data_IF_857522271738
#
_entry.id   IF_857522271738
#
_cell.length_a   1.000
_cell.length_b   1.000
_cell.length_c   1.000
_cell.angle_alpha   90.00
_cell.angle_beta   90.00
_cell.angle_gamma   90.00
#
_symmetry.space_group_name_H-M   'P 1'
#
loop_
_entity.id
_entity.type
_entity.pdbx_description
1 polymer ?
#
# COMPACT_ATOMS: atom_id res chain seq x y z
N UNK A 1 -1.53 -1.26 18.45
CA UNK A 1 -0.44 -1.88 19.33
C UNK A 1 0.59 -2.29 18.79
N UNK A 2 1.45 -1.94 19.56
CA UNK A 2 3.15 -2.75 18.91
C UNK A 2 2.64 -4.09 19.79
N UNK A 3 1.80 -4.52 20.59
CA UNK A 3 1.48 -5.94 21.08
C UNK A 3 1.16 -6.16 19.80
N UNK A 4 0.36 -6.15 19.46
CA UNK A 4 -0.48 -6.24 18.52
C UNK A 4 0.25 -6.93 16.89
N UNK A 5 1.20 -5.79 16.31
CA UNK A 5 2.38 -5.94 15.45
C UNK A 5 3.24 -6.94 15.85
N UNK A 6 3.80 -7.09 17.00
CA UNK A 6 4.44 -8.68 17.28
C UNK A 6 3.55 -9.54 17.40
N UNK A 7 2.19 -9.90 17.67
CA UNK A 7 2.13 -10.81 17.29
C UNK A 7 1.41 -10.94 15.92
N UNK A 8 0.83 -10.20 15.14
CA UNK A 8 1.13 -10.15 13.79
C UNK A 8 2.40 -10.43 13.01
N UNK A 9 3.37 -10.41 13.63
CA UNK A 9 5.13 -10.47 13.11
C UNK A 9 5.11 -11.91 13.51
N UNK A 10 4.51 -12.61 14.63
CA UNK A 10 4.82 -14.12 14.86
C UNK A 10 4.11 -14.80 13.89
N UNK A 11 2.97 -14.67 13.65
CA UNK A 11 2.05 -15.27 12.65
C UNK A 11 2.83 -15.09 11.53
N UNK A 12 3.57 -14.06 10.80
CA UNK A 12 3.93 -14.27 9.64
C UNK A 12 5.28 -14.97 9.53
N UNK A 13 5.82 -15.29 10.62
CA UNK A 13 6.89 -16.28 10.58
C UNK A 13 6.83 -17.69 10.81
N UNK A 14 5.58 -17.84 10.99
CA UNK A 14 4.82 -19.19 11.85
C UNK A 14 4.21 -19.70 10.25
N UNK A 15 3.94 -18.61 9.54
CA UNK A 15 3.31 -19.21 8.06
C UNK A 15 4.15 -18.70 7.04
N UNK A 16 5.17 -19.25 7.04
CA UNK A 16 6.18 -19.40 5.51
C UNK A 16 5.37 -19.54 4.13
N UNK A 17 4.54 -20.21 4.04
CA UNK A 17 4.04 -21.17 2.84
C UNK A 17 2.78 -19.77 2.14
N UNK A 18 2.35 -19.08 3.17
CA UNK A 18 1.32 -17.70 3.15
C UNK A 18 1.67 -16.81 2.86
N UNK A 19 1.38 -16.07 1.86
CA UNK A 19 1.55 -14.46 1.36
C UNK A 19 1.34 -13.80 2.18
N UNK A 20 1.25 -12.37 2.91
CA UNK A 20 1.37 -11.74 3.73
C UNK A 20 1.55 -10.03 3.07
N UNK A 21 -0.02 -9.39 2.91
CA UNK A 21 0.49 -7.87 2.15
C UNK A 21 -0.32 -7.02 3.42
N UNK A 22 0.54 -6.45 4.09
CA UNK A 22 0.34 -5.36 5.06
C UNK A 22 0.46 -3.97 4.55
N UNK A 23 -0.26 -2.91 4.25
CA UNK A 23 -0.45 -1.74 3.88
C UNK A 23 -0.70 -0.89 5.40
N UNK A 24 0.48 -0.07 5.39
CA UNK A 24 0.48 0.71 6.77
C UNK A 24 0.72 1.85 6.61
N UNK A 25 0.30 3.23 7.61
CA UNK A 25 0.25 3.62 7.95
C UNK A 25 1.46 4.35 9.04
N UNK A 26 2.06 3.48 9.62
CA UNK A 26 2.45 3.27 10.92
C UNK A 26 3.89 3.00 10.94
N UNK A 27 4.05 3.53 9.47
CA UNK A 27 5.60 3.55 9.45
C UNK A 27 6.35 4.77 9.48
N UNK A 28 5.07 5.96 9.62
CA UNK A 28 5.70 7.44 10.44
C UNK A 28 6.08 7.02 11.93
N UNK A 29 6.02 6.45 12.57
CA UNK A 29 6.06 6.05 13.87
C UNK A 29 7.29 5.17 14.32
N UNK A 30 8.17 6.01 15.22
CA UNK A 30 9.36 5.14 15.25
C UNK A 30 9.24 4.10 16.32
N UNK A 31 8.51 4.30 17.12
CA UNK A 31 7.97 2.39 17.42
C UNK A 31 8.15 0.94 17.01
N UNK A 32 7.07 1.60 16.07
CA UNK A 32 6.52 0.53 14.88
C UNK A 32 7.90 0.08 13.76
N UNK A 33 9.25 0.70 13.84
CA UNK A 33 10.01 0.88 12.68
C UNK A 33 10.67 -0.81 12.27
N UNK A 34 10.85 -1.04 14.03
CA UNK A 34 11.91 -2.13 13.79
C UNK A 34 11.07 -3.16 13.59
N UNK A 35 9.68 -3.66 14.29
CA UNK A 35 8.60 -4.77 13.73
C UNK A 35 8.00 -4.78 12.25
N UNK A 36 8.26 -3.43 11.58
CA UNK A 36 7.92 -3.23 10.19
C UNK A 36 8.74 -3.68 9.50
N UNK A 37 10.08 -3.25 9.68
CA UNK A 37 11.18 -3.78 9.31
C UNK A 37 11.69 -5.53 9.11
N UNK A 38 11.61 -6.19 10.56
CA UNK A 38 11.36 -7.23 10.31
C UNK A 38 10.59 -8.45 9.51
N UNK A 39 9.07 -7.71 9.40
CA UNK A 39 8.30 -8.07 8.96
C UNK A 39 8.30 -8.18 7.18
N UNK A 40 8.61 -6.96 6.82
CA UNK A 40 9.56 -6.58 5.34
C UNK A 40 10.93 -7.59 4.46
N UNK A 41 11.40 -8.31 6.03
CA UNK A 41 12.70 -8.83 6.10
C UNK A 41 12.23 -10.27 5.88
N UNK A 42 10.94 -10.95 6.08
CA UNK A 42 10.48 -12.43 5.66
C UNK A 42 10.46 -12.48 4.13
N UNK A 43 10.50 -13.11 3.50
CA UNK A 43 10.20 -13.87 2.14
C UNK A 43 8.77 -13.42 1.34
N UNK A 44 7.59 -13.80 2.97
CA UNK A 44 6.40 -13.71 2.58
C UNK A 44 5.45 -12.89 2.64
N UNK A 45 6.18 -11.76 3.11
CA UNK A 45 5.81 -10.23 3.75
C UNK A 45 6.03 -9.76 2.88
N UNK A 46 5.26 -8.76 2.32
CA UNK A 46 5.14 -7.54 2.02
C UNK A 46 4.73 -6.31 2.50
N UNK A 47 4.95 -5.47 3.05
CA UNK A 47 5.06 -4.16 4.02
C UNK A 47 4.95 -3.24 3.28
N UNK A 48 3.85 -2.66 2.80
CA UNK A 48 3.18 -1.13 1.70
C UNK A 48 2.89 -0.06 2.73
N UNK A 49 4.29 0.89 2.89
CA UNK A 49 3.80 2.53 3.87
C UNK A 49 2.80 2.63 2.40
N UNK A 50 1.97 3.46 3.24
CA UNK A 50 0.69 4.09 2.07
C UNK A 50 1.13 5.28 2.35
N UNK A 51 0.85 6.48 1.51
CA UNK A 51 1.06 7.56 1.24
C UNK A 51 -0.10 8.24 1.83
N UNK A 52 -0.24 9.70 2.57
CA UNK A 52 -1.04 9.84 3.28
C UNK A 52 -1.68 11.22 2.16
N UNK A 53 -1.20 11.41 1.05
CA UNK A 53 -1.81 12.31 -0.01
C UNK A 53 -2.49 11.72 -0.96
N UNK A 54 -3.52 12.23 -0.91
CA UNK A 54 -4.17 11.61 -2.55
C UNK A 54 -4.07 12.56 -4.11
N UNK A 55 -3.00 12.59 -3.77
CA UNK A 55 -2.16 14.00 -5.22
C UNK A 55 -0.92 12.68 -6.18
N UNK A 56 -1.08 11.24 -5.67
CA UNK A 56 0.05 10.68 -6.27
C UNK A 56 1.09 10.45 -6.25
N UNK A 57 1.44 11.05 -4.91
CA UNK A 57 3.04 11.31 -4.11
C UNK A 57 3.20 9.80 -3.73
N UNK A 58 4.86 9.74 -3.37
CA UNK A 58 5.40 8.30 -3.27
C UNK A 58 6.84 9.00 -3.00
N UNK A 59 7.49 8.01 -2.50
CA UNK A 59 8.59 8.13 -1.99
C UNK A 59 9.86 6.80 -3.32
N UNK A 60 9.94 7.10 -4.02
CA UNK A 60 11.24 6.76 -5.06
C UNK A 60 11.92 5.65 -4.67
N UNK A 61 12.08 4.37 -4.91
CA UNK A 61 12.82 3.20 -4.01
C UNK A 61 12.88 2.79 -2.83
N UNK A 62 11.71 3.23 -2.66
CA UNK A 62 10.77 2.37 -1.31
C UNK A 62 9.48 1.65 -1.94
N UNK A 63 9.36 0.36 -1.36
CA UNK A 63 7.99 -0.65 -1.51
C UNK A 63 7.14 0.54 -0.69
N UNK A 64 5.49 0.75 -1.48
CA UNK A 64 4.92 1.44 -1.30
C UNK A 64 3.80 1.42 -1.93
N UNK A 65 2.33 2.41 -1.74
CA UNK A 65 1.21 2.33 -2.47
C UNK A 65 1.12 4.00 -2.12
N UNK A 66 0.35 4.32 -3.50
CA UNK A 66 -0.13 5.56 -3.67
C UNK A 66 -1.45 5.76 -3.99
N UNK A 67 -1.97 7.27 -4.01
CA UNK A 67 -3.44 7.25 -4.48
C UNK A 67 -3.70 8.44 -5.38
N UNK A 68 -4.15 7.74 -6.93
CA UNK A 68 -3.71 8.24 -7.75
C UNK A 68 -5.39 9.28 -8.10
N UNK A 69 -5.20 10.44 -8.37
CA UNK A 69 -6.51 11.14 -8.75
C UNK A 69 -6.96 10.90 -10.30
N UNK A 70 -8.18 10.72 -10.29
CA UNK A 70 -8.76 10.26 -11.24
C UNK A 70 -8.52 11.41 -12.65
N UNK A 71 -7.94 10.46 -13.62
CA UNK A 71 -7.16 11.24 -15.18
C UNK A 71 -5.49 12.06 -14.65
N UNK A 72 -4.92 11.37 -13.19
CA UNK A 72 -3.69 11.95 -13.99
C UNK A 72 -2.92 11.08 -14.32
N UNK A 73 -2.30 11.14 -15.24
CA UNK A 73 -1.03 10.56 -15.71
C UNK A 73 -0.38 9.68 -15.10
N UNK A 74 -0.25 8.20 -15.02
CA UNK A 74 0.72 7.22 -13.79
C UNK A 74 1.74 7.85 -14.02
N UNK A 75 2.42 8.12 -13.16
CA UNK A 75 3.94 8.42 -12.55
C UNK A 75 4.91 7.31 -12.91
N UNK A 76 6.01 7.09 -13.37
CA UNK A 76 6.89 5.82 -13.60
C UNK A 76 7.36 5.09 -12.34
N UNK A 77 7.47 4.05 -12.38
CA UNK A 77 7.22 3.00 -11.27
C UNK A 77 6.52 2.81 -10.54
N UNK A 78 5.13 3.28 -11.32
CA UNK A 78 3.64 2.63 -10.09
C UNK A 78 3.19 2.32 -11.34
N UNK A 79 2.59 0.97 -10.55
CA UNK A 79 1.51 -0.22 -10.93
C UNK A 79 0.21 0.10 -10.79
N UNK A 80 -0.29 0.70 -11.57
CA UNK A 80 -2.17 1.01 -11.46
C UNK A 80 -2.87 -0.28 -11.01
N UNK A 81 -3.54 -0.74 -9.97
CA UNK A 81 -4.61 -1.56 -9.77
C UNK A 81 -5.81 -1.30 -10.36
N UNK A 82 -6.22 -2.48 -10.80
CA UNK A 82 -7.73 -2.19 -12.11
C UNK A 82 -8.45 -2.94 -11.57
N UNK A 83 -8.38 -3.46 -10.10
CA UNK A 83 -9.49 -3.99 -9.24
C UNK A 83 -11.23 -3.28 -10.01
N UNK A 84 -11.03 -1.88 -9.43
CA UNK A 84 -12.16 -0.88 -10.09
C UNK A 84 -12.59 -1.29 -11.54
N UNK A 85 -11.99 -1.83 -12.37
CA UNK A 85 -12.34 -2.22 -13.83
C UNK A 85 -12.70 -3.79 -14.04
N UNK A 86 -12.30 -4.34 -12.71
CA UNK A 86 -12.85 -5.93 -12.91
C UNK A 86 -14.09 -6.24 -11.67
N UNK A 87 -14.84 -5.52 -11.39
CA UNK A 87 -16.04 -5.57 -10.54
C UNK A 87 -15.29 -5.76 -9.40
N UNK A 88 -14.20 -4.91 -8.80
CA UNK A 88 -13.50 -5.29 -7.42
C UNK A 88 -13.00 -6.17 -7.21
N UNK A 89 -12.44 -7.05 -8.22
CA UNK A 89 -11.68 -8.42 -8.15
C UNK A 89 -10.12 -8.12 -8.60
N UNK A 90 -9.42 -8.85 -7.79
CA UNK A 90 -8.17 -8.94 -8.67
C UNK A 90 -7.47 -9.62 -9.78
N UNK A 91 -8.85 -10.39 -10.50
CA UNK A 91 -8.48 -11.62 -11.29
C UNK A 91 -6.92 -11.78 -12.01
N UNK A 92 -6.64 -12.35 -10.75
CA UNK A 92 -5.13 -13.42 -10.87
C UNK A 92 -3.82 -12.39 -10.61
N UNK A 93 -4.48 -10.59 -10.72
CA UNK A 93 -3.10 -9.87 -10.09
C UNK A 93 -2.73 -10.07 -8.77
N UNK A 94 -1.08 -9.98 -8.21
CA UNK A 94 -0.71 -10.38 -7.25
C UNK A 94 0.63 -8.83 -7.04
N UNK A 95 0.25 -7.69 -7.70
CA UNK A 95 1.37 -6.68 -7.81
C UNK A 95 1.39 -6.34 -6.25
N UNK A 96 0.30 -7.05 -4.84
CA UNK A 96 0.35 -6.17 -3.96
C UNK A 96 1.60 -6.57 -2.94
N UNK A 97 1.38 -7.88 -3.03
CA UNK A 97 2.29 -8.86 -2.77
C UNK A 97 3.76 -9.15 -3.27
N UNK A 98 3.95 -8.48 -4.24
CA UNK A 98 5.05 -8.87 -5.15
C UNK A 98 6.15 -7.83 -4.55
N UNK A 99 7.61 -8.25 -4.55
CA UNK A 99 8.62 -7.52 -4.28
C UNK A 99 9.04 -6.70 -5.27
N UNK A 100 8.64 -7.60 -6.36
CA UNK A 100 9.30 -6.98 -7.77
C UNK A 100 8.45 -5.26 -8.22
N UNK A 101 7.33 -5.14 -7.72
CA UNK A 101 6.64 -3.81 -7.51
C UNK A 101 6.52 -3.07 -6.60
N UNK A 102 7.50 -1.73 -7.02
CA UNK A 102 7.79 -1.47 -5.87
C UNK A 102 6.73 -0.30 -5.37
N UNK A 103 6.31 0.25 -6.54
CA UNK A 103 4.97 1.06 -5.70
C UNK A 103 3.55 0.70 -6.64
N UNK A 104 2.30 0.69 -5.64
CA UNK A 104 0.85 0.29 -6.25
C UNK A 104 0.07 1.61 -6.34
N UNK A 105 -0.43 1.85 -7.54
CA UNK A 105 -1.23 3.05 -7.11
C UNK A 105 -2.43 2.92 -7.31
N UNK A 106 -3.45 3.53 -6.67
CA UNK A 106 -5.02 2.94 -6.55
C UNK A 106 -5.53 4.22 -6.94
N UNK A 107 -6.61 4.26 -7.72
CA UNK A 107 -6.89 5.54 -8.23
C UNK A 107 -8.05 5.50 -7.46
N UNK A 108 -8.26 7.07 -7.23
CA UNK A 108 -9.25 7.64 -6.45
C UNK A 108 -10.51 7.28 -6.83
N UNK A 109 -11.62 6.85 -6.15
CA UNK A 109 -12.84 6.48 -6.84
C UNK A 109 -14.05 6.46 -5.66
N UNK A 110 -15.18 6.87 -5.74
CA UNK A 110 -16.13 6.95 -4.37
C UNK A 110 -16.51 7.94 -4.73
N UNK A 111 -17.91 8.55 -3.72
CA UNK A 111 -18.76 9.48 -3.79
C UNK A 111 -17.99 10.53 -2.45
N UNK A 112 -17.84 9.56 -1.17
CA UNK A 112 -16.34 10.21 -0.09
C UNK A 112 -15.35 10.51 -0.79
N UNK A 113 -14.25 9.82 -1.53
CA UNK A 113 -13.04 10.53 -2.36
C UNK A 113 -13.16 11.17 -2.81
N UNK A 114 -14.34 11.96 -3.74
CA UNK A 114 -14.60 13.05 -4.96
C UNK A 114 -14.81 13.81 -3.98
N UNK A 115 -15.82 14.29 -2.94
CA UNK A 115 -15.72 15.29 -1.92
C UNK A 115 -14.44 15.59 -1.41
N UNK A 116 -13.89 14.72 -0.94
CA UNK A 116 -12.35 15.55 -0.69
C UNK A 116 -11.19 15.53 -1.60
N UNK A 117 -11.75 14.70 -3.03
CA UNK A 117 -10.44 15.43 -4.21
C UNK A 117 -10.79 17.34 -4.42
N UNK A 118 -12.36 16.94 -4.17
CA UNK A 118 -12.81 18.82 -4.44
C UNK A 118 -12.02 19.66 -3.60
N UNK A 119 -12.75 19.59 -2.22
CA UNK A 119 -12.02 19.99 -1.03
C UNK A 119 -10.45 20.46 -1.11
N UNK A 120 -9.86 19.90 -1.47
CA UNK A 120 -8.30 19.99 -1.63
C UNK A 120 -8.15 20.41 -2.81
N UNK A 121 -8.80 20.36 -4.01
CA UNK A 121 -7.95 21.35 -5.03
C UNK A 121 -8.97 22.45 -5.35
N UNK A 122 -9.86 22.87 -4.00
CA UNK A 122 -10.29 24.36 -3.56
C UNK A 122 -9.23 24.98 -2.57
N UNK A 123 -8.12 24.63 -1.90
CA UNK A 123 -7.77 24.68 -0.86
C UNK A 123 -6.30 25.73 -1.54
#
# INVERSE_FOLDING_TARGET
SLQLALKMYEVMVRTPHVKHWLPTRMHKFSKYQQVLTRMQALPNVMVRPSSDAIDGTFTAGVHGSTILPEGMTVPAGVKVCTAPTTNGKCSGCRACYSKDVPVVGYIAHGRKMAKVIRIAAMA
#
